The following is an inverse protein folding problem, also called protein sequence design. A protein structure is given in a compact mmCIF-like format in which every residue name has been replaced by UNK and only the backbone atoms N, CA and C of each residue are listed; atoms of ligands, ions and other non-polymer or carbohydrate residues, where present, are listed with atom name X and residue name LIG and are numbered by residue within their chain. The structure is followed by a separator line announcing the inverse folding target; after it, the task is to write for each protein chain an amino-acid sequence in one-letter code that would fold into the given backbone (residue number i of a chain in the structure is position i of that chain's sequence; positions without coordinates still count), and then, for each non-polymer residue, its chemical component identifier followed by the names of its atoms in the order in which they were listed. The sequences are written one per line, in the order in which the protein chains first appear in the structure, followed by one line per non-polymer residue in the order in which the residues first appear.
data_IF_424969077690
#
_entry.id   IF_424969077690
#
_cell.length_a   1.000
_cell.length_b   1.000
_cell.length_c   1.000
_cell.angle_alpha   90.00
_cell.angle_beta   90.00
_cell.angle_gamma   90.00
#
_symmetry.space_group_name_H-M   'P 1'
#
loop_
_entity.id
_entity.type
_entity.pdbx_description
1 polymer ?
#
# COMPACT_ATOMS: atom_id res chain seq x y z
N UNK A 1 3.22 11.82 -2.31
CA UNK A 1 4.23 11.46 -1.50
C UNK A 1 5.21 12.54 -0.73
N UNK A 2 5.24 12.22 0.11
CA UNK A 2 6.30 13.11 0.91
C UNK A 2 7.70 12.56 1.10
N UNK A 3 8.81 13.01 1.15
CA UNK A 3 10.06 12.27 1.55
C UNK A 3 10.78 13.26 3.06
N UNK A 4 10.36 13.20 4.39
CA UNK A 4 11.44 13.66 4.90
C UNK A 4 12.95 13.00 5.29
N UNK A 5 14.02 14.17 5.19
CA UNK A 5 15.23 13.57 6.03
C UNK A 5 15.74 14.36 7.49
N UNK A 6 15.83 13.50 7.85
CA UNK A 6 15.55 13.92 9.57
C UNK A 6 16.77 14.82 9.24
N UNK A 7 17.36 15.62 10.70
CA UNK A 7 18.19 16.40 10.95
C UNK A 7 19.60 16.04 10.78
N UNK A 8 19.81 14.79 11.50
CA UNK A 8 20.51 14.00 11.77
C UNK A 8 20.47 12.43 11.33
N UNK A 9 21.44 12.50 9.94
CA UNK A 9 21.21 11.07 9.34
C UNK A 9 22.08 9.59 9.71
N UNK A 10 21.19 9.40 10.30
CA UNK A 10 22.21 8.27 10.88
C UNK A 10 22.31 6.73 10.75
N UNK A 11 21.31 6.14 9.27
CA UNK A 11 20.94 5.41 8.53
C UNK A 11 20.78 5.53 7.38
N UNK A 12 21.82 6.27 6.25
CA UNK A 12 21.59 6.76 5.33
C UNK A 12 21.53 5.29 4.12
N UNK A 13 21.56 4.30 4.42
CA UNK A 13 21.07 2.94 3.36
C UNK A 13 19.98 2.16 3.61
N UNK A 14 18.87 2.99 4.40
CA UNK A 14 18.19 2.27 4.96
C UNK A 14 16.82 3.36 5.17
N UNK A 15 15.56 3.10 4.12
CA UNK A 15 14.68 4.00 4.16
C UNK A 15 12.82 3.52 4.54
N UNK A 16 12.66 4.07 5.52
CA UNK A 16 11.20 3.71 5.78
C UNK A 16 9.95 3.92 4.69
N UNK A 17 9.25 3.49 4.42
CA UNK A 17 8.78 4.47 3.59
C UNK A 17 7.11 3.49 4.00
N UNK A 18 6.11 4.25 4.52
CA UNK A 18 4.29 3.88 4.88
C UNK A 18 3.82 3.95 3.08
N UNK A 19 3.39 3.25 3.14
CA UNK A 19 2.08 2.66 2.02
C UNK A 19 0.76 3.65 2.57
N UNK A 20 0.47 4.89 1.99
CA UNK A 20 -0.86 5.35 2.75
C UNK A 20 -2.01 5.26 2.17
N UNK A 21 -2.90 5.91 2.66
CA UNK A 21 -4.27 6.58 1.19
C UNK A 21 -4.39 7.69 1.00
N UNK A 22 -5.34 8.58 0.99
CA UNK A 22 -5.71 9.93 0.59
C UNK A 22 -6.35 9.35 -1.28
N UNK A 23 -6.87 10.90 -1.17
CA UNK A 23 -7.38 10.85 -2.72
C UNK A 23 -6.71 11.74 -3.82
N UNK A 24 -7.37 11.54 -5.16
CA UNK A 24 -6.63 12.60 -6.07
C UNK A 24 -6.58 13.71 -6.11
N UNK A 25 -8.14 14.41 -5.42
CA UNK A 25 -8.65 15.23 -4.74
C UNK A 25 -8.40 15.96 -4.11
N UNK A 26 -7.23 15.40 -3.28
CA UNK A 26 -6.88 15.89 -2.08
C UNK A 26 -5.33 17.46 -2.30
N UNK A 27 -5.78 18.41 -1.01
CA UNK A 27 -5.24 19.02 -1.54
C UNK A 27 -3.59 18.36 -1.68
N UNK A 28 -2.31 18.92 -2.20
CA UNK A 28 -0.81 18.27 -1.92
C UNK A 28 -0.61 18.68 -0.39
N UNK A 29 -0.18 17.03 0.38
CA UNK A 29 0.35 16.92 1.29
C UNK A 29 1.31 18.01 2.39
N UNK A 30 1.45 18.97 3.14
CA UNK A 30 2.12 19.68 3.68
C UNK A 30 3.01 18.85 5.01
N UNK A 31 2.31 17.81 5.27
CA UNK A 31 2.94 17.60 6.64
C UNK A 31 2.82 15.99 6.37
N UNK A 32 4.43 15.40 6.98
CA UNK A 32 4.09 13.77 7.32
C UNK A 32 3.52 12.94 8.52
N UNK A 33 2.55 11.92 8.40
CA UNK A 33 2.64 11.54 9.77
C UNK A 33 3.87 10.50 10.37
N UNK A 34 4.86 10.35 9.23
CA UNK A 34 6.00 9.67 10.12
C UNK A 34 7.24 10.59 10.19
N UNK A 35 7.07 12.09 10.72
CA UNK A 35 8.04 12.53 10.52
C UNK A 35 8.73 12.18 12.07
N UNK A 36 8.03 12.29 13.15
CA UNK A 36 8.89 11.75 14.20
C UNK A 36 9.57 10.33 14.09
N UNK A 37 8.72 9.36 12.99
CA UNK A 37 9.87 8.32 12.97
C UNK A 37 11.14 8.56 12.30
N UNK A 38 11.53 9.59 11.22
CA UNK A 38 12.78 10.26 10.59
C UNK A 38 13.22 10.33 11.43
N UNK A 39 13.56 11.55 12.95
CA UNK A 39 13.42 12.27 13.75
C UNK A 39 14.60 11.02 14.34
N UNK A 40 13.66 9.91 15.49
CA UNK A 40 14.00 9.06 16.06
C UNK A 40 14.80 8.00 15.61
N UNK A 41 14.93 7.80 14.54
CA UNK A 41 15.47 6.66 13.90
C UNK A 41 16.72 6.84 13.45
N UNK A 42 16.86 8.26 12.88
CA UNK A 42 17.65 8.85 12.33
C UNK A 42 18.09 8.08 10.64
N UNK A 43 16.76 7.65 10.27
CA UNK A 43 16.68 7.33 8.70
C UNK A 43 15.70 8.59 7.67
N UNK A 44 15.39 8.02 6.38
CA UNK A 44 14.71 8.62 5.32
C UNK A 44 13.53 8.25 5.89
N UNK A 45 12.34 8.81 5.89
CA UNK A 45 10.92 8.03 5.96
C UNK A 45 10.18 8.96 4.76
N UNK A 46 9.30 8.06 4.03
CA UNK A 46 8.45 8.24 3.01
C UNK A 46 7.11 7.58 3.01
N UNK A 47 6.31 8.95 3.05
CA UNK A 47 4.54 8.63 2.94
C UNK A 47 4.14 9.16 1.65
N UNK A 48 3.93 7.44 1.10
CA UNK A 48 3.58 7.13 -0.10
C UNK A 48 1.60 7.22 0.20
N UNK A 49 1.48 8.82 -0.34
CA UNK A 49 -0.17 9.11 -0.16
C UNK A 49 -0.89 8.51 -1.61
N UNK A 50 -1.88 8.42 -2.01
CA UNK A 50 -3.12 7.46 -2.94
C UNK A 50 -2.81 6.41 -3.41
N UNK A 51 -2.47 5.46 -2.50
CA UNK A 51 -2.35 3.86 -2.83
C UNK A 51 -4.08 3.35 -2.11
N UNK A 52 -4.70 3.66 -2.87
CA UNK A 52 -5.22 3.12 -4.23
C UNK A 52 -5.17 4.95 -4.80
N UNK A 53 -5.12 4.96 -5.92
CA UNK A 53 -5.08 6.23 -6.75
C UNK A 53 -6.86 6.61 -6.90
N UNK A 54 -7.44 7.22 -5.90
CA UNK A 54 -8.96 7.27 -6.10
C UNK A 54 -9.74 8.87 -5.50
N UNK A 55 -10.62 9.29 -6.01
CA UNK A 55 -12.03 8.38 -6.32
C UNK A 55 -11.37 8.15 -7.85
N UNK A 56 -12.17 6.79 -8.29
CA UNK A 56 -12.55 6.73 -9.79
C UNK A 56 -13.50 6.12 -10.25
N UNK A 57 -13.70 5.93 -11.69
CA UNK A 57 -15.13 5.89 -12.52
C UNK A 57 -14.99 4.94 -13.15
N UNK A 58 -15.34 3.70 -13.36
CA UNK A 58 -15.14 2.72 -14.66
C UNK A 58 -16.16 2.68 -15.58
N UNK A 59 -15.50 2.88 -16.71
CA UNK A 59 -16.24 3.06 -17.90
C UNK A 59 -16.99 1.94 -18.03
N UNK A 60 -16.83 0.48 -18.00
CA UNK A 60 -17.52 -0.42 -18.07
C UNK A 60 -18.68 -0.81 -16.97
N UNK A 61 -18.25 0.04 -15.89
CA UNK A 61 -19.39 0.04 -14.73
C UNK A 61 -20.49 0.86 -14.82
N UNK A 62 -21.89 0.14 -15.46
CA UNK A 62 -22.71 0.92 -16.06
C UNK A 62 -23.91 1.58 -14.83
N UNK A 63 -23.01 1.76 -13.77
CA UNK A 63 -24.06 2.67 -12.84
C UNK A 63 -23.13 4.22 -12.54
N UNK A 64 -21.64 3.94 -13.19
CA UNK A 64 -21.18 5.09 -13.85
C UNK A 64 -20.94 5.70 -12.53
N UNK A 65 -20.76 4.66 -11.41
CA UNK A 65 -20.04 5.33 -9.89
C UNK A 65 -19.13 5.94 -9.65
N UNK A 66 -18.87 7.16 -9.00
CA UNK A 66 -17.30 7.25 -8.52
C UNK A 66 -17.22 6.20 -7.29
N UNK A 67 -16.15 5.39 -7.21
CA UNK A 67 -15.59 4.35 -6.64
C UNK A 67 -14.25 4.77 -5.69
N UNK A 68 -14.38 4.71 -4.01
CA UNK A 68 -13.32 4.81 -3.50
C UNK A 68 -13.40 3.46 -2.48
N UNK A 69 -11.55 3.30 -2.44
CA UNK A 69 -11.72 2.47 -1.47
C UNK A 69 -11.78 1.11 -1.17
N UNK A 70 -12.42 0.24 -0.18
CA UNK A 70 -13.24 -1.17 -0.69
C UNK A 70 -14.44 -0.81 -1.80
N UNK A 71 -14.79 -0.41 -1.99
CA UNK A 71 -15.96 -0.35 -3.60
C UNK A 71 -14.82 -0.72 -4.73
N UNK A 72 -13.87 -0.60 -5.04
CA UNK A 72 -12.64 -0.15 -6.45
C UNK A 72 -12.28 -1.72 -5.33
N UNK A 73 -11.55 -2.28 -5.09
CA UNK A 73 -11.58 -3.38 -4.60
C UNK A 73 -12.77 -4.23 -5.18
N UNK A 74 -13.75 -4.06 -4.61
CA UNK A 74 -15.15 -5.20 -4.81
C UNK A 74 -15.44 -4.81 -6.63
N UNK A 75 -15.56 -4.01 -7.15
CA UNK A 75 -15.59 -3.61 -8.00
C UNK A 75 -14.13 -4.90 -9.32
N UNK A 76 -13.08 -4.80 -8.80
CA UNK A 76 -12.20 -5.02 -9.71
C UNK A 76 -12.28 -6.70 -9.81
N UNK A 77 -12.69 -7.36 -8.38
CA UNK A 77 -12.42 -8.81 -8.27
C UNK A 77 -14.09 -8.91 -8.63
N UNK A 78 -14.94 -8.59 -8.70
CA UNK A 78 -16.34 -8.86 -9.44
C UNK A 78 -16.02 -8.94 -11.01
N UNK A 79 -15.69 -7.70 -11.67
CA UNK A 79 -15.09 -8.12 -12.67
C UNK A 79 -14.08 -9.15 -13.04
N UNK A 80 -12.91 -9.09 -12.24
CA UNK A 80 -12.31 -10.14 -12.76
C UNK A 80 -12.81 -11.61 -12.56
N UNK A 81 -13.91 -12.36 -11.70
CA UNK A 81 -14.55 -13.68 -11.55
C UNK A 81 -15.55 -13.24 -12.46
N UNK A 82 -16.61 -12.68 -13.41
CA UNK A 82 -16.82 -12.72 -14.15
C UNK A 82 -16.18 -13.01 -15.28
N UNK A 83 -14.83 -12.48 -15.59
CA UNK A 83 -14.24 -12.86 -16.76
C UNK A 83 -13.69 -13.81 -16.63
N UNK A 84 -14.31 -15.31 -15.52
CA UNK A 84 -13.70 -16.24 -15.50
C UNK A 84 -12.04 -16.57 -14.90
N UNK A 85 -11.87 -15.50 -13.99
CA UNK A 85 -10.35 -15.17 -13.61
C UNK A 85 -8.75 -15.17 -14.70
N UNK A 86 -9.22 -14.97 -16.05
CA UNK A 86 -8.63 -14.53 -17.14
C UNK A 86 -7.46 -13.72 -16.92
N UNK A 87 -8.03 -12.56 -16.62
CA UNK A 87 -7.10 -11.22 -16.77
C UNK A 87 -6.80 -10.43 -15.39
N UNK A 88 -5.73 -11.19 -14.33
CA UNK A 88 -5.64 -10.67 -13.47
C UNK A 88 -5.08 -8.81 -13.29
N UNK A 89 -4.61 -8.40 -14.38
CA UNK A 89 -4.26 -6.69 -14.36
C UNK A 89 -6.00 -5.97 -14.00
N UNK A 90 -6.83 -6.31 -14.15
CA UNK A 90 -8.22 -5.71 -13.68
C UNK A 90 -7.54 -5.70 -12.15
N UNK A 91 -7.43 -6.57 -11.08
CA UNK A 91 -7.44 -6.67 -10.09
C UNK A 91 -6.65 -5.11 -9.45
N UNK A 92 -7.01 -4.40 -8.37
CA UNK A 92 -6.91 -3.12 -7.86
C UNK A 92 -5.45 -3.30 -6.57
N UNK A 93 -5.44 -4.36 -6.64
CA UNK A 93 -3.72 -4.88 -5.96
C UNK A 93 -2.43 -4.99 -6.91
N UNK A 94 -2.68 -4.85 -8.42
CA UNK A 94 -1.73 -4.74 -9.55
C UNK A 94 -1.13 -3.51 -9.32
N UNK A 95 -1.62 -2.33 -9.55
CA UNK A 95 -1.51 -0.77 -9.47
C UNK A 95 -0.96 -0.26 -8.72
N UNK A 96 -1.83 -0.76 -7.21
CA UNK A 96 -1.41 -0.10 -5.78
C UNK A 96 -0.25 -0.89 -5.65
N UNK A 97 0.55 -2.20 -5.92
CA UNK A 97 1.71 -2.48 -6.03
C UNK A 97 2.71 -2.29 -6.45
N UNK A 98 2.67 -1.70 -8.18
CA UNK A 98 3.69 -1.49 -8.57
C UNK A 98 3.91 0.31 -8.86
N UNK A 99 2.67 0.84 -7.74
CA UNK A 99 2.61 2.38 -7.47
C UNK A 99 3.57 2.50 -6.20
N UNK A 100 4.02 1.23 -5.51
CA UNK A 100 4.95 1.09 -3.96
C UNK A 100 5.91 1.21 -4.84
N UNK A 101 6.32 0.35 -5.53
CA UNK A 101 7.74 0.22 -6.36
C UNK A 101 8.00 1.44 -6.72
N UNK A 102 7.24 1.85 -7.57
CA UNK A 102 7.43 3.62 -7.94
C UNK A 102 8.16 4.34 -7.35
N UNK A 103 7.55 4.15 -6.25
CA UNK A 103 7.30 4.90 -4.94
C UNK A 103 8.96 5.25 -4.44
N UNK A 104 9.35 3.74 -4.67
CA UNK A 104 10.99 3.49 -4.21
C UNK A 104 11.93 4.40 -5.11
N UNK A 105 11.36 3.87 -6.67
CA UNK A 105 12.36 4.90 -7.83
C UNK A 105 12.55 6.39 -7.41
N UNK A 106 11.02 6.96 -7.46
CA UNK A 106 10.66 8.08 -7.03
C UNK A 106 11.71 8.91 -5.67
N UNK A 107 11.76 7.95 -4.78
CA UNK A 107 12.31 8.29 -3.58
C UNK A 107 14.09 8.26 -3.72
N UNK A 108 14.74 7.28 -4.30
CA UNK A 108 15.98 7.02 -4.87
C UNK A 108 16.42 8.36 -5.24
N UNK A 109 15.70 8.78 -6.45
CA UNK A 109 15.54 9.50 -8.04
C UNK A 109 15.77 10.97 -6.68
N UNK A 110 14.95 11.82 -6.30
CA UNK A 110 14.95 12.88 -5.87
C UNK A 110 15.84 12.82 -4.58
N UNK A 111 15.92 12.04 -3.79
CA UNK A 111 17.37 12.12 -3.06
C UNK A 111 18.21 12.64 -3.53
N UNK A 112 18.73 11.92 -4.82
CA UNK A 112 19.71 11.77 -5.66
C UNK A 112 20.11 13.27 -6.06
N UNK A 113 19.06 13.98 -6.29
CA UNK A 113 18.94 15.04 -7.53
C UNK A 113 19.07 16.26 -5.93
N UNK A 114 18.61 16.31 -4.92
CA UNK A 114 18.72 16.57 -3.88
C UNK A 114 20.17 16.91 -3.22
N UNK A 115 20.98 15.88 -3.99
CA UNK A 115 22.16 15.98 -3.03
C UNK A 115 22.37 14.96 -1.60
N UNK A 116 20.89 14.54 -1.68
CA UNK A 116 20.91 13.19 -0.32
C UNK A 116 21.96 12.34 -0.51
N UNK A 117 22.42 11.19 0.83
CA UNK A 117 22.53 10.34 0.38
C UNK A 117 21.17 9.03 -0.21
N UNK A 118 21.02 8.28 -0.90
CA UNK A 118 20.46 7.61 -1.18
C UNK A 118 20.88 6.13 -0.41
N UNK A 119 19.44 5.71 -0.15
CA UNK A 119 18.94 4.51 0.08
C UNK A 119 19.69 2.98 -0.57
N UNK A 120 19.42 1.97 -0.03
CA UNK A 120 19.32 0.80 -0.96
C UNK A 120 18.59 0.01 -0.21
N UNK A 121 17.97 -0.20 0.73
CA UNK A 121 17.29 -1.14 1.43
C UNK A 121 15.75 0.07 1.81
N UNK A 122 14.57 -0.89 1.61
CA UNK A 122 13.72 -0.20 2.78
C UNK A 122 12.63 -1.13 3.41
N UNK A 123 12.52 -0.33 4.40
CA UNK A 123 11.24 -1.25 5.39
C UNK A 123 10.13 -0.41 5.37
N UNK A 124 9.36 -1.06 4.63
CA UNK A 124 8.06 -1.11 4.14
C UNK A 124 7.38 -0.88 5.29
N UNK A 125 6.09 -0.32 5.14
CA UNK A 125 4.55 -0.71 6.27
C UNK A 125 3.05 -0.12 5.66
N UNK A 126 2.01 -0.76 5.68
CA UNK A 126 1.17 -0.12 5.36
C UNK A 126 -0.35 -0.98 5.67
N UNK A 127 -1.57 -0.15 6.19
CA UNK A 127 -2.58 -0.42 6.76
C UNK A 127 -3.91 -1.01 6.25
N UNK A 128 -4.74 -2.09 6.41
CA UNK A 128 -5.62 -2.68 6.20
C UNK A 128 -5.61 -2.88 4.59
N UNK A 129 -5.77 -2.53 3.71
CA UNK A 129 -5.42 -2.98 2.16
C UNK A 129 -4.58 -2.30 1.89
N UNK A 130 -3.88 -1.53 2.51
CA UNK A 130 -2.33 -1.20 2.25
C UNK A 130 -1.18 -1.94 2.98
N UNK A 131 -1.64 -2.97 4.14
CA UNK A 131 -0.87 -4.39 4.58
C UNK A 131 -0.66 -4.89 3.21
N UNK A 132 -2.13 -5.23 2.58
CA UNK A 132 -1.97 -6.07 1.22
C UNK A 132 -1.07 -6.15 0.54
N UNK A 133 -0.60 -4.70 0.36
CA UNK A 133 0.36 -4.36 -0.77
C UNK A 133 1.67 -4.01 -0.45
N UNK A 134 1.89 -4.33 0.96
CA UNK A 134 3.29 -4.34 1.86
C UNK A 134 3.73 -5.79 1.68
N UNK A 135 2.74 -6.79 1.85
CA UNK A 135 3.17 -7.64 1.41
C UNK A 135 3.38 -8.46 -0.51
N UNK A 136 3.03 -7.69 -0.85
CA UNK A 136 2.67 -7.87 -2.93
C UNK A 136 4.05 -7.08 -2.96
N UNK A 137 4.25 -6.02 -2.58
CA UNK A 137 5.58 -5.21 -2.80
C UNK A 137 6.59 -5.54 -2.56
N UNK A 138 6.55 -6.43 -1.19
CA UNK A 138 8.17 -7.47 -0.22
C UNK A 138 8.05 -8.36 -1.14
N UNK A 139 6.90 -9.26 -1.70
CA UNK A 139 7.07 -10.50 -2.87
C UNK A 139 7.68 -9.48 -4.02
N UNK A 140 7.50 -8.81 -4.45
CA UNK A 140 7.81 -8.46 -6.07
C UNK A 140 9.67 -7.73 -6.24
N UNK A 141 9.55 -7.15 -5.00
CA UNK A 141 10.63 -6.58 -4.55
C UNK A 141 11.57 -6.72 -3.68
N UNK A 142 11.96 -7.83 -3.43
CA UNK A 142 12.57 -8.49 -2.17
C UNK A 142 14.42 -8.33 -2.26
N UNK A 143 14.59 -7.54 -3.08
CA UNK A 143 16.17 -7.20 -3.17
C UNK A 143 16.26 -5.56 -2.60
N UNK A 144 15.44 -4.89 -3.00
CA UNK A 144 15.12 -3.69 -1.80
C UNK A 144 14.19 -3.72 -0.55
N UNK A 145 13.40 -4.74 -0.53
CA UNK A 145 12.54 -4.68 0.84
C UNK A 145 13.25 -5.47 1.73
N UNK A 146 13.87 -4.95 3.04
CA UNK A 146 14.62 -5.50 3.92
C UNK A 146 13.66 -5.72 5.03
N UNK A 147 12.80 -5.34 5.21
CA UNK A 147 11.62 -5.52 6.14
C UNK A 147 10.45 -5.44 5.61
N UNK A 148 9.11 -5.90 6.11
CA UNK A 148 7.54 -5.76 5.88
C UNK A 148 6.89 -5.78 6.96
N UNK A 149 6.42 -4.61 7.19
CA UNK A 149 5.28 -4.17 8.20
C UNK A 149 3.94 -4.41 7.66
N UNK A 150 2.45 -5.15 7.64
CA UNK A 150 1.82 -5.24 6.92
C UNK A 150 0.69 -5.10 8.42
N UNK A 151 0.16 -4.25 8.73
CA UNK A 151 -0.87 -3.46 9.58
C UNK A 151 -2.45 -4.06 9.52
N UNK A 152 -2.69 -3.97 10.27
CA UNK A 152 -3.64 -4.77 10.77
C UNK A 152 -4.64 -5.88 9.31
N UNK A 153 -2.86 -6.32 9.06
CA UNK A 153 -3.67 -8.26 7.73
C UNK A 153 -2.62 -9.25 8.56
N UNK A 154 -3.75 -10.07 8.95
CA UNK A 154 -3.05 -11.25 9.28
C UNK A 154 -3.90 -12.45 8.51
N UNK A 155 -3.43 -12.28 7.50
CA UNK A 155 -4.85 -13.45 6.34
C UNK A 155 -3.37 -14.21 5.78
N UNK A 156 -2.31 -14.24 6.03
CA UNK A 156 -1.13 -15.04 4.94
C UNK A 156 -1.96 -16.24 4.37
N UNK A 157 -2.78 -16.90 4.88
CA UNK A 157 -3.34 -18.50 4.43
C UNK A 157 -4.80 -17.87 4.56
N UNK A 158 -5.32 -17.18 3.41
CA UNK A 158 -6.02 -16.67 2.94
C UNK A 158 -7.46 -17.15 2.91
N UNK A 159 -7.08 -18.86 2.18
CA UNK A 159 -8.33 -19.95 1.80
C UNK A 159 -8.21 -20.82 2.96
N UNK A 160 -7.63 -20.69 3.99
CA UNK A 160 -7.82 -21.28 5.31
C UNK A 160 -8.35 -20.57 5.94
N UNK A 161 -7.96 -19.29 6.25
CA UNK A 161 -8.85 -18.37 7.14
C UNK A 161 -10.25 -17.79 6.51
N UNK A 162 -10.59 -18.10 5.18
CA UNK A 162 -12.13 -17.67 5.03
C UNK A 162 -12.55 -18.82 4.99
N UNK A 163 -12.35 -20.10 4.69
CA UNK A 163 -12.62 -21.38 5.29
C UNK A 163 -13.43 -21.09 6.93
N UNK A 164 -12.22 -21.04 7.56
CA UNK A 164 -12.56 -20.37 9.25
C UNK A 164 -13.80 -19.77 9.60
N UNK A 165 -13.85 -18.26 8.74
CA UNK A 165 -14.21 -17.48 8.89
C UNK A 165 -16.15 -17.79 8.50
N UNK A 166 -16.38 -18.43 7.17
CA UNK A 166 -16.95 -18.87 6.43
C UNK A 166 -17.48 -20.05 7.70
N UNK A 167 -17.15 -20.94 8.34
CA UNK A 167 -17.47 -22.63 8.72
C UNK A 167 -18.52 -21.56 10.37
N UNK A 168 -17.60 -20.39 10.87
CA UNK A 168 -18.48 -19.77 12.35
C UNK A 168 -19.49 -19.09 12.13
N UNK A 169 -19.18 -18.13 11.19
CA UNK A 169 -20.43 -17.61 10.44
C UNK A 169 -21.55 -18.19 10.15
N UNK A 170 -21.84 -19.46 9.65
CA UNK A 170 -22.87 -20.13 9.37
C UNK A 170 -23.33 -21.34 10.29
N UNK A 171 -22.36 -21.04 11.39
CA UNK A 171 -23.28 -22.41 12.39
C UNK A 171 -23.96 -21.01 13.68
N UNK A 172 -25.04 -21.45 13.60
CA UNK A 172 -26.14 -20.66 14.39
C UNK A 172 -25.71 -20.06 15.90
N UNK A 173 -25.09 -19.09 15.69
CA UNK A 173 -24.09 -18.42 16.64
C UNK A 173 -25.15 -17.57 17.29
N UNK A 174 -26.26 -18.24 17.85
CA UNK A 174 -27.63 -17.51 19.29
C UNK A 174 -26.29 -17.13 20.17
N UNK A 175 -25.76 -15.94 20.61
CA UNK A 175 -25.42 -15.16 21.50
C UNK A 175 -26.31 -14.83 22.39
N UNK A 176 -27.29 -15.52 23.17
CA UNK A 176 -27.63 -14.91 24.48
C UNK A 176 -26.77 -15.57 25.96
#
# INVERSE_FOLDING_TARGET
MIITVPRILRRSQIAFMFIDGGDNTDPIPTSSSVTMLAESTGSVTVELKQIPNQPIKFMADSTQESRTEDAIIAWTWKTFIEQNGTNPYILLRMPMTKAAVRGMDATEQLLKEEGFPVPNNFVIAGLSKRGWTTWTTAAVNNQRVSAAIPIVLDILNLQKNMKHHYRVGTEDTIIY
#
